data_IF_803982933535
#
_entry.id   IF_803982933535
#
_cell.length_a   1.000
_cell.length_b   1.000
_cell.length_c   1.000
_cell.angle_alpha   90.00
_cell.angle_beta   90.00
_cell.angle_gamma   90.00
#
_symmetry.space_group_name_H-M   'P 1'
#
loop_
_entity.id
_entity.type
_entity.pdbx_description
1 polymer ?
#
# COMPACT_ATOMS: atom_id res chain seq x y z
N UNK A 1 17.77 -9.02 -8.64
CA UNK A 1 18.35 -7.71 -9.15
C UNK A 1 17.48 -6.93 -8.41
N UNK A 2 18.38 -5.54 -7.55
CA UNK A 2 17.10 -5.10 -7.18
C UNK A 2 16.17 -4.14 -7.81
N UNK A 3 14.89 -4.30 -7.63
CA UNK A 3 14.41 -3.44 -8.60
C UNK A 3 14.04 -2.04 -8.08
N UNK A 4 14.67 -1.83 -6.88
CA UNK A 4 14.40 -0.37 -6.17
C UNK A 4 15.77 0.14 -5.65
N UNK A 5 16.39 0.91 -5.83
CA UNK A 5 17.39 1.56 -5.41
C UNK A 5 17.32 1.86 -3.89
N UNK A 6 16.75 2.22 -3.27
CA UNK A 6 15.88 2.37 -2.15
C UNK A 6 14.49 2.80 -1.64
N UNK A 7 14.29 3.28 -0.35
CA UNK A 7 12.82 2.99 0.25
C UNK A 7 12.26 4.27 -0.27
N UNK A 8 12.18 4.96 -0.61
CA UNK A 8 12.21 6.50 -1.29
C UNK A 8 11.35 5.74 -2.43
N UNK A 9 12.19 5.31 -3.50
CA UNK A 9 12.12 4.91 -4.98
C UNK A 9 10.70 3.87 -5.18
N UNK A 10 10.64 2.74 -3.76
CA UNK A 10 9.95 2.01 -3.68
C UNK A 10 8.57 2.87 -3.30
N UNK A 11 8.76 3.35 -1.95
CA UNK A 11 7.14 4.45 -1.89
C UNK A 11 6.71 4.80 -3.45
N UNK A 12 7.47 5.93 -3.91
CA UNK A 12 7.16 6.51 -4.64
C UNK A 12 6.40 5.57 -6.05
N UNK A 13 6.74 4.24 -6.33
CA UNK A 13 6.12 3.51 -7.25
C UNK A 13 5.15 2.74 -6.36
N UNK A 14 5.29 1.99 -5.41
CA UNK A 14 4.32 1.12 -4.94
C UNK A 14 3.18 1.79 -4.10
N UNK A 15 3.61 2.53 -3.63
CA UNK A 15 2.58 3.70 -2.80
C UNK A 15 1.59 4.63 -3.42
N UNK A 16 2.75 5.08 -4.26
CA UNK A 16 2.22 5.90 -6.16
C UNK A 16 0.52 5.23 -6.24
N UNK A 17 1.19 3.86 -7.04
CA UNK A 17 0.19 3.04 -7.38
C UNK A 17 -1.23 2.65 -6.46
N UNK A 18 -0.81 2.08 -5.07
CA UNK A 18 -1.94 2.37 -4.32
C UNK A 18 -2.89 3.88 -3.98
N UNK A 19 -2.49 4.91 -4.15
CA UNK A 19 -2.23 5.96 -3.97
C UNK A 19 -3.91 6.44 -5.48
N UNK A 20 -3.29 6.16 -6.51
CA UNK A 20 -4.04 5.66 -7.74
C UNK A 20 -5.46 5.01 -7.61
N UNK A 21 -5.12 4.15 -7.45
CA UNK A 21 -6.24 2.77 -6.89
C UNK A 21 -7.28 3.65 -5.98
N UNK A 22 -6.62 4.71 -4.91
CA UNK A 22 -7.26 5.28 -4.05
C UNK A 22 -8.41 6.13 -4.25
N UNK A 23 -8.21 6.64 -5.80
CA UNK A 23 -8.88 7.49 -6.64
C UNK A 23 -9.99 6.56 -7.71
N UNK A 24 -9.89 5.85 -8.37
CA UNK A 24 -9.92 5.13 -9.24
C UNK A 24 -11.26 4.73 -8.98
N UNK A 25 -12.43 4.91 -9.24
CA UNK A 25 -13.64 5.10 -9.10
C UNK A 25 -14.16 3.77 -9.35
N UNK A 26 -13.20 2.56 -9.87
CA UNK A 26 -14.68 1.51 -9.86
C UNK A 26 -13.17 0.19 -8.93
N UNK A 27 -12.02 0.69 -8.52
CA UNK A 27 -11.48 -0.35 -7.79
C UNK A 27 -11.50 -0.05 -6.24
N UNK A 28 -11.85 1.77 -6.25
CA UNK A 28 -11.91 2.58 -4.96
C UNK A 28 -12.83 2.37 -4.03
N UNK A 29 -13.76 1.82 -4.58
CA UNK A 29 -15.24 1.71 -3.96
C UNK A 29 -15.22 0.03 -3.52
N UNK A 30 -14.34 -1.32 -4.78
CA UNK A 30 -14.08 -2.45 -4.24
C UNK A 30 -13.57 -2.66 -2.87
N UNK A 31 -12.63 -1.60 -2.72
CA UNK A 31 -11.24 -2.07 -1.68
C UNK A 31 -12.03 -1.68 -0.27
N UNK A 32 -12.53 -0.31 -0.70
CA UNK A 32 -13.38 0.81 0.48
C UNK A 32 -14.58 -0.64 1.34
N UNK A 33 -15.37 -1.11 0.56
CA UNK A 33 -15.88 -2.03 1.54
C UNK A 33 -15.55 -3.22 1.46
N UNK A 34 -14.64 -3.44 1.87
CA UNK A 34 -13.83 -4.19 2.14
C UNK A 34 -13.52 -4.35 3.77
N UNK A 35 -13.25 -2.78 4.27
CA UNK A 35 -13.36 -2.13 5.56
C UNK A 35 -12.23 -2.81 6.81
N UNK A 36 -11.07 -3.13 5.64
CA UNK A 36 -9.78 -3.82 6.40
C UNK A 36 -8.48 -2.95 6.59
N UNK A 37 -7.66 -2.83 7.35
CA UNK A 37 -6.20 -2.53 7.41
C UNK A 37 -5.04 -3.47 7.01
N UNK A 38 -4.46 -3.16 5.96
CA UNK A 38 -4.00 -4.35 5.40
C UNK A 38 -2.58 -3.70 5.28
N UNK A 39 -1.50 -4.32 6.28
CA UNK A 39 0.31 -3.49 6.28
C UNK A 39 0.94 -4.67 5.03
N UNK A 40 1.34 -3.45 4.47
CA UNK A 40 2.80 -4.61 3.76
C UNK A 40 4.53 -3.98 4.01
N UNK A 41 4.78 -4.98 4.89
CA UNK A 41 6.13 -4.85 4.76
C UNK A 41 7.37 -5.80 4.41
N UNK A 42 8.11 -4.53 3.07
CA UNK A 42 8.93 -4.96 2.71
C UNK A 42 10.28 -5.02 3.18
N UNK A 43 11.04 -5.58 2.39
CA UNK A 43 12.51 -5.53 2.74
C UNK A 43 13.47 -5.69 1.34
N UNK A 44 14.57 -5.31 2.09
CA UNK A 44 15.66 -4.78 0.51
C UNK A 44 15.07 -4.11 -0.67
N UNK A 45 14.56 -2.64 -0.40
CA UNK A 45 14.81 -2.11 0.96
C UNK A 45 13.75 -1.80 1.79
N UNK A 46 13.95 -1.50 3.28
CA UNK A 46 13.09 -1.39 4.18
C UNK A 46 12.03 -0.82 4.07
N UNK A 47 10.51 -0.70 3.88
CA UNK A 47 9.51 0.20 3.90
C UNK A 47 8.26 -1.02 4.12
N UNK A 48 7.35 -0.08 4.86
CA UNK A 48 6.00 -0.58 5.63
C UNK A 48 5.14 0.59 4.52
N UNK A 49 4.11 -0.26 3.92
CA UNK A 49 2.83 0.73 3.63
C UNK A 49 1.57 0.26 4.41
N UNK A 50 0.44 1.09 4.92
CA UNK A 50 -0.95 0.31 5.32
C UNK A 50 -1.76 1.07 4.44
N UNK A 51 -2.43 0.33 4.09
CA UNK A 51 -3.93 0.79 3.78
C UNK A 51 -5.00 0.37 4.60
N UNK A 52 -5.26 1.79 4.67
CA UNK A 52 -6.72 1.82 5.29
C UNK A 52 -8.14 2.36 4.83
N UNK A 53 -8.11 0.89 4.32
CA UNK A 53 -9.83 0.91 3.87
C UNK A 53 -11.10 1.14 4.89
N UNK A 54 -10.26 1.22 6.32
CA UNK A 54 -11.60 0.81 7.72
C UNK A 54 -12.01 2.68 8.24
N UNK A 55 -10.99 3.71 8.16
CA UNK A 55 -11.25 4.93 8.33
C UNK A 55 -11.10 5.63 7.13
N UNK A 56 -11.60 5.72 5.96
CA UNK A 56 -11.48 6.30 4.72
C UNK A 56 -11.90 7.79 4.96
N UNK A 57 -10.76 8.43 4.35
CA UNK A 57 -11.07 10.17 4.62
C UNK A 57 -12.40 11.20 3.91
N UNK A 58 -12.12 12.20 4.93
CA UNK A 58 -13.52 13.03 4.58
C UNK A 58 -13.99 12.65 2.75
N UNK A 59 -12.71 13.39 2.11
CA UNK A 59 -13.34 13.46 0.32
C UNK A 59 -11.86 13.35 0.34
N UNK A 60 -11.84 12.72 -1.31
CA UNK A 60 -11.38 12.48 -2.17
C UNK A 60 -10.51 11.16 -2.56
N UNK A 61 -10.27 10.59 -1.85
CA UNK A 61 -10.19 9.05 -2.26
C UNK A 61 -10.81 8.19 -1.48
N UNK A 62 -11.14 6.75 -1.51
CA UNK A 62 -12.09 6.21 -1.49
C UNK A 62 -10.88 5.04 -0.03
N UNK A 63 -9.79 5.39 -0.07
CA UNK A 63 -9.08 4.65 1.65
C UNK A 63 -7.86 5.44 1.53
N UNK A 64 -7.34 5.34 2.56
CA UNK A 64 -5.73 5.80 3.06
C UNK A 64 -4.94 5.54 2.79
N UNK A 65 -3.63 5.93 2.60
CA UNK A 65 -1.91 5.40 2.40
C UNK A 65 -1.72 5.85 3.39
N UNK A 66 -0.79 4.78 4.23
CA UNK A 66 -0.11 5.48 5.10
C UNK A 66 1.68 5.11 4.50
N UNK A 67 2.25 5.70 4.68
CA UNK A 67 4.22 5.10 4.69
C UNK A 67 4.64 5.40 5.90
N UNK A 68 5.08 4.15 5.93
CA UNK A 68 6.23 4.14 6.76
C UNK A 68 5.21 3.30 7.93
N UNK A 69 6.12 3.14 9.45
CA UNK A 69 5.39 2.70 10.38
C UNK A 69 3.98 3.39 11.39
N UNK A 70 3.29 2.73 11.57
CA UNK A 70 1.80 3.51 12.14
C UNK A 70 1.60 2.28 13.22
N UNK A 71 0.64 3.33 14.47
CA UNK A 71 -0.28 2.13 15.40
C UNK A 71 -1.56 2.03 14.99
N UNK A 72 -1.77 2.14 13.81
CA UNK A 72 -3.06 1.17 12.93
C UNK A 72 -2.64 -0.37 13.32
N UNK A 73 -3.78 -1.21 13.98
CA UNK A 73 -3.56 -2.90 14.21
C UNK A 73 -4.09 -2.98 12.81
N UNK A 74 -3.50 -3.78 12.10
CA UNK A 74 -3.63 -4.66 10.66
C UNK A 74 -4.55 -5.88 11.33
N UNK A 75 -5.63 -6.05 10.38
CA UNK A 75 -6.42 -6.66 9.87
C UNK A 75 -5.72 -8.22 9.16
N UNK A 76 -4.71 -7.69 8.37
CA UNK A 76 -4.37 -8.32 7.40
C UNK A 76 -2.96 -8.03 7.29
N UNK A 77 -1.70 -8.70 7.65
CA UNK A 77 0.08 -8.41 7.54
C UNK A 77 0.53 -9.02 6.22
N UNK A 78 0.83 -8.43 5.32
CA UNK A 78 1.94 -9.29 4.19
C UNK A 78 3.30 -8.83 4.44
N UNK A 79 4.13 -9.95 4.04
CA UNK A 79 5.75 -9.61 4.41
C UNK A 79 6.52 -10.45 3.09
N UNK A 80 6.89 -9.04 1.93
CA UNK A 80 7.42 -10.20 1.21
C UNK A 80 8.71 -9.04 0.90
N UNK A 81 9.98 -9.64 0.22
CA UNK A 81 11.22 -8.50 -0.48
C UNK A 81 10.06 -7.71 -1.35
N UNK A 82 11.16 -6.86 -1.59
CA UNK A 82 10.45 -5.23 -2.64
C UNK A 82 10.46 -6.05 -4.25
N UNK A 83 11.94 -7.22 -4.66
CA UNK A 83 11.80 -7.87 -5.66
C UNK A 83 10.65 -8.39 -5.78
N UNK A 84 10.09 -9.27 -5.04
CA UNK A 84 8.47 -10.14 -5.01
C UNK A 84 7.69 -9.13 -5.12
N UNK A 85 7.68 -8.61 -4.50
CA UNK A 85 6.42 -7.07 -4.53
C UNK A 85 6.64 -6.69 -6.01
N UNK A 86 7.31 -6.48 -6.87
CA UNK A 86 7.33 -5.45 -7.94
C UNK A 86 6.81 -6.19 -8.55
N UNK A 87 7.14 -7.75 -8.82
CA UNK A 87 6.75 -8.63 -9.61
C UNK A 87 5.21 -9.28 -9.69
N UNK A 88 4.76 -9.18 -8.37
CA UNK A 88 3.55 -9.32 -8.17
C UNK A 88 2.30 -8.18 -8.47
N UNK A 89 2.59 -6.77 -8.08
CA UNK A 89 2.30 -5.49 -8.49
C UNK A 89 2.30 -5.19 -10.04
N UNK A 90 3.39 -5.72 -10.55
CA UNK A 90 3.33 -5.08 -12.06
C UNK A 90 4.02 -6.31 -12.96
N UNK A 91 3.46 -7.51 -12.79
CA UNK A 91 4.15 -8.95 -13.70
C UNK A 91 5.54 -9.04 -13.83
#
# INVERSE_FOLDING_TARGET
MAYFKDAAELYECIAGFFKEAARNEEMGPKIAASKLIITFEYSDPEAVITVDAKNPPPEGTYFNIIEGPTDLKPDVRMTMSADIAHRFWFG
#
